data_IF_778211790231
#
_entry.id   IF_778211790231
#
_cell.length_a   1.000
_cell.length_b   1.000
_cell.length_c   1.000
_cell.angle_alpha   90.00
_cell.angle_beta   90.00
_cell.angle_gamma   90.00
#
_symmetry.space_group_name_H-M   'P 1'
#
loop_
_entity.id
_entity.type
_entity.pdbx_description
1 polymer ?
#
# COMPACT_ATOMS: atom_id res chain seq x y z
N UNK A 1 -46.76 84.73 -7.11
CA UNK A 1 -46.79 85.56 -6.28
C UNK A 1 -45.00 85.74 -5.94
N UNK A 2 -44.07 86.72 -6.53
CA UNK A 2 -42.69 86.96 -6.37
C UNK A 2 -41.59 86.15 -7.08
N UNK A 3 -40.60 86.37 -7.67
CA UNK A 3 -40.55 87.64 -7.99
C UNK A 3 -39.47 87.67 -9.07
N UNK A 4 -39.16 88.90 -10.27
CA UNK A 4 -37.94 88.93 -11.07
C UNK A 4 -36.40 88.96 -10.27
N UNK A 5 -35.58 88.91 -10.78
CA UNK A 5 -34.06 89.26 -10.57
C UNK A 5 -33.55 89.14 -12.12
N UNK A 6 -32.32 90.03 -12.38
CA UNK A 6 -32.33 90.41 -14.10
C UNK A 6 -31.14 89.58 -14.03
N UNK A 7 -30.72 89.64 -15.32
CA UNK A 7 -29.71 89.27 -16.32
C UNK A 7 -28.39 89.94 -16.31
N UNK A 8 -27.16 89.54 -16.13
CA UNK A 8 -26.03 89.57 -16.70
C UNK A 8 -25.39 88.91 -17.16
N UNK A 9 -24.76 88.87 -19.06
CA UNK A 9 -24.30 88.09 -19.60
C UNK A 9 -22.36 88.68 -19.66
N UNK A 10 -22.00 87.98 -19.27
CA UNK A 10 -20.60 88.11 -19.53
C UNK A 10 -19.28 87.00 -20.27
N UNK A 11 -19.15 87.55 -21.69
CA UNK A 11 -18.50 86.44 -22.39
C UNK A 11 -16.76 86.68 -21.89
N UNK A 12 -16.56 85.23 -22.14
CA UNK A 12 -15.27 84.94 -21.58
C UNK A 12 -14.59 83.94 -22.81
N UNK A 13 -13.51 84.71 -23.36
CA UNK A 13 -12.86 83.95 -24.23
C UNK A 13 -12.49 82.43 -24.58
N UNK A 14 -12.64 81.43 -25.18
CA UNK A 14 -12.01 80.17 -25.22
C UNK A 14 -10.93 80.57 -26.10
N UNK A 15 -10.04 80.56 -25.01
CA UNK A 15 -7.97 80.45 -25.20
C UNK A 15 -8.13 79.02 -25.65
N UNK A 16 -8.02 78.56 -26.83
CA UNK A 16 -7.17 77.46 -27.53
C UNK A 16 -5.64 77.64 -26.83
N UNK A 17 -5.81 76.82 -25.90
CA UNK A 17 -4.22 76.20 -25.54
C UNK A 17 -3.84 75.11 -26.51
N UNK A 18 -3.19 75.21 -27.11
CA UNK A 18 -2.74 74.05 -27.85
C UNK A 18 -1.63 73.46 -27.08
N UNK A 19 -1.78 72.82 -25.92
CA UNK A 19 -1.19 71.94 -25.35
C UNK A 19 -0.23 70.67 -26.19
N UNK A 20 0.42 70.59 -26.59
CA UNK A 20 1.39 69.73 -27.51
C UNK A 20 0.85 68.39 -27.00
N UNK A 21 -0.14 67.73 -27.57
CA UNK A 21 -0.03 66.37 -28.11
C UNK A 21 1.30 65.54 -28.65
N UNK A 22 2.54 65.35 -28.16
CA UNK A 22 3.41 64.50 -28.66
C UNK A 22 4.28 64.09 -27.35
N UNK A 23 4.93 62.99 -27.30
CA UNK A 23 5.67 62.53 -26.14
C UNK A 23 5.11 61.58 -24.83
N UNK A 24 3.70 61.00 -24.92
CA UNK A 24 3.44 59.94 -23.90
C UNK A 24 4.90 59.21 -25.07
N UNK A 25 5.79 59.09 -24.33
CA UNK A 25 6.57 57.68 -24.36
C UNK A 25 6.04 56.73 -23.31
N UNK A 26 5.06 55.21 -24.52
CA UNK A 26 4.84 54.08 -23.75
C UNK A 26 5.39 54.04 -22.41
N UNK A 27 5.02 53.96 -21.43
CA UNK A 27 6.34 53.31 -20.69
C UNK A 27 7.05 52.14 -20.73
N UNK A 28 8.24 51.21 -20.90
CA UNK A 28 8.77 50.86 -21.03
C UNK A 28 8.22 49.32 -20.21
N UNK A 29 7.28 48.54 -21.41
CA UNK A 29 6.40 47.40 -20.92
C UNK A 29 7.40 46.25 -20.70
N UNK A 30 7.78 45.99 -19.56
CA UNK A 30 8.62 45.11 -18.42
C UNK A 30 8.14 43.69 -18.85
N UNK A 31 8.42 42.48 -19.29
CA UNK A 31 7.53 41.37 -19.26
C UNK A 31 7.55 40.60 -17.38
N UNK A 32 6.63 40.76 -17.43
CA UNK A 32 6.50 40.02 -15.67
C UNK A 32 5.85 38.58 -14.79
N UNK A 33 5.11 38.65 -16.43
CA UNK A 33 3.87 36.95 -16.44
C UNK A 33 4.30 36.32 -17.69
N UNK A 34 4.37 35.06 -17.31
CA UNK A 34 4.33 34.22 -18.98
C UNK A 34 3.10 32.52 -18.52
N UNK A 35 2.35 32.66 -19.83
CA UNK A 35 1.80 31.37 -19.66
C UNK A 35 1.39 31.22 -20.96
N UNK A 36 1.19 29.16 -20.80
CA UNK A 36 0.95 28.42 -21.95
C UNK A 36 -0.67 28.25 -22.36
N UNK A 37 -0.98 28.05 -22.84
CA UNK A 37 -2.95 27.67 -23.01
C UNK A 37 -3.08 26.46 -24.16
N UNK A 38 -3.40 25.33 -24.46
CA UNK A 38 -3.87 25.03 -22.69
C UNK A 38 -2.76 24.61 -21.96
N UNK A 39 -3.78 24.31 -20.63
CA UNK A 39 -2.08 23.81 -19.42
C UNK A 39 -2.42 22.63 -19.28
N UNK A 40 -3.43 22.23 -20.03
CA UNK A 40 -2.89 20.41 -20.22
C UNK A 40 -4.27 20.40 -20.94
N UNK A 41 -4.12 18.63 -21.12
CA UNK A 41 -4.88 17.68 -22.42
C UNK A 41 -4.44 16.40 -22.38
N UNK A 42 -5.69 15.65 -23.16
CA UNK A 42 -5.53 13.95 -23.35
C UNK A 42 -5.48 14.31 -24.71
N UNK A 43 -4.20 13.77 -25.39
CA UNK A 43 -4.36 13.70 -27.14
C UNK A 43 -3.96 12.00 -27.30
N UNK A 44 -4.51 12.05 -28.27
CA UNK A 44 -4.00 10.79 -29.17
C UNK A 44 -2.50 10.38 -29.94
N UNK A 45 -2.13 9.55 -30.08
CA UNK A 45 -0.93 9.66 -30.83
C UNK A 45 -1.25 10.40 -32.39
N UNK A 46 -0.55 10.78 -33.29
CA UNK A 46 -0.60 11.75 -34.14
C UNK A 46 -1.53 12.74 -34.16
N UNK A 47 -2.13 13.17 -32.78
CA UNK A 47 -2.92 13.58 -32.59
C UNK A 47 -2.04 15.39 -32.65
N UNK A 48 -2.43 16.57 -33.15
CA UNK A 48 -1.46 17.88 -32.61
C UNK A 48 -2.29 19.16 -31.99
N UNK A 49 -1.75 19.73 -31.39
CA UNK A 49 -2.35 20.87 -30.64
C UNK A 49 -1.39 21.90 -30.78
N UNK A 50 -1.78 23.30 -31.32
CA UNK A 50 -0.95 24.79 -31.24
C UNK A 50 -1.48 25.03 -29.95
N UNK A 51 0.18 25.39 -29.28
CA UNK A 51 0.03 25.72 -27.93
C UNK A 51 0.61 27.38 -28.17
N UNK A 52 -0.61 28.01 -27.08
CA UNK A 52 -0.51 29.34 -27.06
C UNK A 52 0.79 30.11 -26.18
N UNK A 53 1.38 30.97 -26.21
CA UNK A 53 2.04 31.66 -25.34
C UNK A 53 1.47 33.19 -24.85
N UNK A 54 1.38 33.51 -23.51
CA UNK A 54 0.38 34.93 -23.02
C UNK A 54 1.48 35.66 -21.97
N UNK A 55 2.27 36.38 -22.57
CA UNK A 55 2.90 37.30 -22.41
C UNK A 55 2.35 38.40 -21.45
N UNK A 56 2.73 38.92 -19.69
CA UNK A 56 1.91 39.97 -19.55
C UNK A 56 2.85 40.84 -18.86
N UNK A 57 2.84 42.19 -18.80
CA UNK A 57 3.48 43.66 -18.28
C UNK A 57 3.57 43.37 -16.37
N UNK A 58 3.88 44.40 -16.26
CA UNK A 58 3.67 44.38 -14.86
C UNK A 58 2.52 44.96 -14.84
N UNK A 59 2.07 45.60 -15.45
CA UNK A 59 0.25 45.80 -15.38
C UNK A 59 -0.70 44.86 -15.35
N UNK A 60 0.03 43.75 -16.21
CA UNK A 60 -0.84 42.75 -16.45
C UNK A 60 -1.68 42.28 -17.60
N UNK A 61 -1.41 43.35 -18.05
CA UNK A 61 -1.76 43.65 -19.76
C UNK A 61 -1.18 42.98 -20.84
N UNK A 62 -1.53 42.60 -22.01
CA UNK A 62 -0.94 41.44 -22.78
C UNK A 62 -0.17 42.04 -23.55
N UNK A 63 1.10 41.56 -23.74
CA UNK A 63 2.44 41.44 -24.38
C UNK A 63 2.33 40.94 -25.98
N UNK A 64 2.50 41.58 -26.99
CA UNK A 64 2.56 40.63 -28.11
C UNK A 64 3.97 40.27 -28.25
N UNK A 65 3.81 38.61 -28.45
CA UNK A 65 4.94 37.88 -28.76
C UNK A 65 5.30 37.78 -30.20
N UNK A 66 6.62 38.06 -30.45
CA UNK A 66 6.67 37.74 -31.52
C UNK A 66 6.64 35.67 -32.18
N UNK A 67 6.62 35.66 -33.21
CA UNK A 67 6.37 34.09 -33.68
C UNK A 67 7.98 33.27 -33.55
N UNK A 68 9.02 33.90 -33.06
CA UNK A 68 10.64 33.70 -33.41
C UNK A 68 10.85 33.33 -31.81
N UNK A 69 10.31 33.98 -30.89
CA UNK A 69 10.57 34.57 -29.48
C UNK A 69 10.64 33.09 -28.66
N UNK A 70 9.49 32.39 -28.28
CA UNK A 70 9.32 31.44 -28.16
C UNK A 70 10.42 30.51 -28.38
N UNK A 71 10.70 30.25 -26.94
CA UNK A 71 11.95 28.53 -26.92
C UNK A 71 11.27 27.77 -26.56
N UNK A 72 10.73 26.69 -27.00
CA UNK A 72 9.64 25.22 -26.57
C UNK A 72 11.16 24.64 -26.41
N UNK A 73 10.38 23.02 -25.47
CA UNK A 73 11.41 22.47 -24.67
C UNK A 73 10.12 21.31 -24.69
N UNK A 74 10.68 20.12 -24.71
CA UNK A 74 9.68 18.93 -24.26
C UNK A 74 10.65 18.00 -23.39
N UNK A 75 9.93 17.29 -22.88
CA UNK A 75 10.80 16.23 -21.44
C UNK A 75 11.64 15.33 -22.22
N UNK A 76 10.51 14.72 -22.99
CA UNK A 76 10.37 12.98 -23.90
C UNK A 76 10.40 13.49 -24.86
N UNK A 77 11.05 13.47 -25.78
CA UNK A 77 10.39 13.17 -27.54
C UNK A 77 9.87 12.06 -27.98
N UNK A 78 10.62 10.88 -27.56
CA UNK A 78 9.50 9.94 -27.90
C UNK A 78 8.25 9.45 -27.55
N UNK A 79 7.52 10.72 -26.58
CA UNK A 79 6.35 10.96 -25.63
C UNK A 79 5.55 11.70 -26.81
N UNK A 80 6.47 13.06 -27.09
CA UNK A 80 5.55 14.01 -27.97
C UNK A 80 6.77 14.96 -28.40
N UNK A 81 6.57 15.63 -29.51
CA UNK A 81 7.64 16.58 -29.92
C UNK A 81 6.66 17.78 -30.59
N UNK A 82 7.52 18.96 -30.26
CA UNK A 82 6.69 20.80 -30.55
C UNK A 82 7.84 21.22 -31.44
N UNK A 83 7.09 21.81 -32.38
CA UNK A 83 7.65 22.31 -33.67
C UNK A 83 7.82 23.77 -32.79
N UNK A 84 8.72 24.60 -33.79
CA UNK A 84 9.14 26.06 -33.22
C UNK A 84 8.14 26.99 -33.23
N UNK A 85 6.68 26.87 -33.58
CA UNK A 85 5.50 27.61 -33.92
C UNK A 85 4.54 27.33 -33.20
N UNK A 86 4.94 26.16 -31.83
CA UNK A 86 4.28 26.10 -30.75
C UNK A 86 3.55 24.65 -30.72
N UNK A 87 3.43 23.80 -31.78
CA UNK A 87 2.67 22.91 -32.22
C UNK A 87 3.12 21.63 -31.82
N UNK A 88 2.64 21.23 -31.05
CA UNK A 88 2.90 20.15 -29.79
C UNK A 88 2.06 18.86 -31.08
N UNK A 89 3.11 17.81 -31.16
CA UNK A 89 2.37 16.30 -31.66
C UNK A 89 2.56 15.61 -30.99
N UNK A 90 1.75 14.05 -30.70
CA UNK A 90 1.64 13.30 -29.52
C UNK A 90 2.16 12.07 -30.79
N UNK A 91 3.34 11.24 -29.63
CA UNK A 91 4.12 10.85 -30.68
C UNK A 91 3.71 8.78 -29.64
N UNK A 92 3.51 8.89 -28.51
CA UNK A 92 3.27 7.70 -27.95
C UNK A 92 3.05 8.00 -26.79
N UNK A 93 2.85 7.06 -25.64
CA UNK A 93 2.05 6.79 -24.79
C UNK A 93 2.64 7.56 -23.23
N UNK A 94 2.07 8.21 -22.85
CA UNK A 94 2.72 8.88 -21.43
C UNK A 94 2.48 10.15 -21.14
N UNK A 95 3.36 10.75 -20.11
CA UNK A 95 3.01 11.95 -19.58
C UNK A 95 4.24 12.75 -20.29
N UNK A 96 4.22 13.87 -20.79
CA UNK A 96 5.37 14.97 -20.86
C UNK A 96 5.24 15.79 -20.45
N UNK A 97 6.28 16.70 -19.98
CA UNK A 97 6.26 18.14 -19.71
C UNK A 97 6.62 18.96 -21.04
N UNK A 98 5.91 19.93 -21.00
CA UNK A 98 6.01 20.83 -22.02
C UNK A 98 6.64 22.50 -21.85
N UNK A 99 7.44 22.72 -21.77
CA UNK A 99 8.09 24.00 -21.32
C UNK A 99 8.48 25.41 -22.57
N UNK A 100 7.73 26.56 -21.96
CA UNK A 100 8.34 27.63 -22.99
C UNK A 100 8.91 28.96 -22.36
N UNK A 101 10.24 29.21 -23.21
CA UNK A 101 10.69 30.78 -22.63
C UNK A 101 10.41 31.84 -23.56
N UNK A 102 10.57 32.86 -22.82
CA UNK A 102 10.39 34.31 -23.74
C UNK A 102 11.01 35.02 -23.28
N UNK A 103 11.99 35.93 -23.62
CA UNK A 103 12.48 37.28 -22.89
C UNK A 103 12.88 36.15 -21.00
N UNK A 104 13.46 35.60 -21.04
CA UNK A 104 14.23 35.03 -19.71
C UNK A 104 13.06 34.32 -18.95
N UNK A 105 11.95 34.90 -19.29
CA UNK A 105 10.23 34.53 -18.40
C UNK A 105 10.33 32.60 -18.70
N UNK A 106 9.65 31.73 -17.90
CA UNK A 106 10.06 30.34 -17.86
C UNK A 106 8.55 30.02 -17.80
N UNK A 107 7.87 28.83 -18.39
CA UNK A 107 6.74 28.23 -17.62
C UNK A 107 6.36 26.99 -18.06
N UNK A 108 6.17 26.01 -17.51
CA UNK A 108 5.82 24.51 -18.10
C UNK A 108 4.66 24.00 -17.90
N UNK A 109 4.40 23.34 -18.29
CA UNK A 109 3.07 22.21 -17.81
C UNK A 109 2.90 20.78 -18.73
N UNK A 110 1.92 19.80 -18.18
CA UNK A 110 2.00 18.76 -18.21
C UNK A 110 1.07 18.19 -19.36
N UNK A 111 1.20 17.37 -20.38
CA UNK A 111 0.42 16.90 -21.10
C UNK A 111 0.34 15.28 -21.16
N UNK A 112 -1.08 14.22 -20.92
CA UNK A 112 -0.79 12.95 -21.48
C UNK A 112 -1.17 12.71 -22.81
N UNK A 113 -0.52 11.75 -22.92
CA UNK A 113 -0.72 11.39 -24.73
C UNK A 113 -1.22 9.47 -24.26
N UNK A 114 -2.09 8.86 -25.10
CA UNK A 114 -2.13 8.23 -25.66
C UNK A 114 -2.46 7.47 -26.52
N UNK A 115 -1.24 6.26 -26.78
CA UNK A 115 -0.79 5.76 -27.83
C UNK A 115 -2.05 5.29 -28.23
N UNK A 116 -1.58 4.99 -29.89
CA UNK A 116 -2.69 3.95 -30.91
C UNK A 116 -3.02 2.74 -30.59
N UNK A 117 -2.56 2.12 -29.79
CA UNK A 117 -2.44 0.73 -29.41
C UNK A 117 -1.75 0.52 -28.54
N UNK A 118 -2.15 -0.41 -27.16
CA UNK A 118 -1.31 -0.97 -26.07
C UNK A 118 -1.20 -2.18 -26.25
N UNK A 119 -0.04 -2.96 -25.80
CA UNK A 119 -0.26 -4.29 -25.63
C UNK A 119 -0.69 -4.65 -24.00
N UNK A 120 -1.77 -5.37 -23.82
CA UNK A 120 -1.93 -5.19 -22.39
C UNK A 120 -1.77 -6.76 -22.00
N UNK A 121 -1.48 -6.82 -20.24
CA UNK A 121 -1.17 -8.04 -19.71
C UNK A 121 -1.88 -7.70 -18.52
N UNK A 122 -1.49 -9.23 -17.67
CA UNK A 122 -1.49 -9.50 -16.32
C UNK A 122 -0.05 -9.25 -15.99
N UNK A 123 0.47 -8.39 -15.08
CA UNK A 123 1.84 -7.98 -14.59
C UNK A 123 2.11 -9.08 -13.37
N UNK A 124 1.12 -9.25 -12.13
CA UNK A 124 0.91 -9.78 -11.67
C UNK A 124 -0.15 -10.45 -10.96
N UNK A 125 -0.84 -11.24 -9.88
CA UNK A 125 -1.73 -12.05 -9.34
C UNK A 125 -1.24 -12.21 -8.48
N UNK A 126 -1.34 -11.67 -7.26
CA UNK A 126 -1.53 -12.69 -6.19
C UNK A 126 -2.80 -12.30 -4.73
N UNK A 127 -2.97 -13.04 -4.00
CA UNK A 127 -3.71 -12.81 -2.87
C UNK A 127 -3.26 -12.78 -1.51
N UNK A 128 -3.71 -11.88 -0.64
CA UNK A 128 -2.67 -11.69 0.45
C UNK A 128 -3.71 -11.41 1.66
N UNK A 129 -3.07 -12.34 2.29
CA UNK A 129 -3.64 -12.49 3.90
C UNK A 129 -2.66 -11.58 5.07
N UNK A 130 -1.74 -11.51 4.78
CA UNK A 130 -0.60 -10.89 5.58
C UNK A 130 0.52 -10.62 5.26
N UNK A 131 1.45 -11.93 4.43
CA UNK A 131 2.40 -11.23 3.51
C UNK A 131 3.07 -12.93 2.61
N UNK A 132 1.63 -12.37 2.00
CA UNK A 132 1.82 -13.35 0.38
C UNK A 132 2.44 -12.22 -0.43
N UNK A 133 2.94 -12.86 -1.63
CA UNK A 133 3.80 -11.85 -2.71
C UNK A 133 3.44 -12.45 -4.03
N UNK A 134 3.84 -11.61 -4.84
CA UNK A 134 3.40 -11.76 -6.56
C UNK A 134 4.13 -13.04 -6.70
N UNK A 135 5.51 -13.67 -6.29
CA UNK A 135 5.72 -14.73 -7.18
C UNK A 135 5.56 -16.14 -6.35
N UNK A 136 4.25 -16.01 -5.13
CA UNK A 136 3.52 -17.16 -4.77
C UNK A 136 4.74 -18.36 -3.82
N UNK A 137 5.73 -17.75 -3.31
CA UNK A 137 6.37 -18.23 -2.21
C UNK A 137 5.44 -18.31 -0.92
N UNK A 138 4.38 -18.35 -0.86
CA UNK A 138 4.09 -18.24 0.80
C UNK A 138 2.79 -18.18 0.59
N UNK A 139 2.11 -19.74 0.81
CA UNK A 139 0.93 -20.53 0.89
C UNK A 139 0.07 -19.61 1.49
N UNK A 140 -1.51 -19.58 0.67
CA UNK A 140 -2.43 -19.69 1.48
C UNK A 140 -2.78 -20.14 2.49
N UNK A 141 -3.67 -19.32 3.63
CA UNK A 141 -4.22 -20.70 5.00
C UNK A 141 -5.79 -20.85 4.54
N UNK A 142 -6.70 -21.79 4.80
CA UNK A 142 -7.94 -22.12 4.32
C UNK A 142 -8.63 -21.62 5.36
N UNK A 143 -10.29 -20.33 4.71
CA UNK A 143 -10.82 -20.37 5.77
C UNK A 143 -10.50 -18.78 6.00
N UNK A 144 -9.28 -17.97 6.03
CA UNK A 144 -9.03 -16.68 5.98
C UNK A 144 -9.45 -15.92 4.60
N UNK A 145 -10.20 -14.88 4.88
CA UNK A 145 -10.08 -13.72 3.81
C UNK A 145 -9.13 -13.45 2.63
N UNK A 146 -9.07 -13.20 1.99
CA UNK A 146 -7.78 -12.70 1.12
C UNK A 146 -8.20 -11.66 0.15
N UNK A 147 -7.17 -10.86 0.23
CA UNK A 147 -7.02 -9.40 -1.21
C UNK A 147 -6.32 -10.04 -1.98
N UNK A 148 -7.35 -10.25 -3.27
CA UNK A 148 -6.91 -10.36 -4.62
C UNK A 148 -6.26 -8.96 -4.93
N UNK A 149 -5.45 -8.69 -5.63
CA UNK A 149 -4.33 -7.89 -6.07
C UNK A 149 -3.73 -8.19 -7.44
N UNK A 150 -4.55 -7.76 -8.26
CA UNK A 150 -4.42 -8.08 -9.79
C UNK A 150 -3.78 -6.59 -10.22
N UNK A 151 -2.61 -6.57 -11.23
CA UNK A 151 -2.11 -5.69 -11.62
C UNK A 151 -1.80 -5.65 -13.07
N UNK A 152 -2.75 -4.80 -13.74
CA UNK A 152 -2.75 -4.63 -15.33
C UNK A 152 -1.88 -3.67 -15.58
N UNK A 153 -1.04 -4.25 -16.53
CA UNK A 153 0.65 -4.06 -17.26
C UNK A 153 0.18 -3.50 -19.18
N UNK A 154 0.45 -2.53 -19.30
CA UNK A 154 0.95 -2.12 -20.69
C UNK A 154 2.43 -2.47 -20.94
N UNK A 155 2.88 -2.30 -22.32
CA UNK A 155 4.34 -2.10 -23.14
C UNK A 155 4.46 -0.65 -22.90
N UNK A 156 3.55 0.20 -22.49
CA UNK A 156 3.70 1.89 -22.85
C UNK A 156 2.62 2.21 -21.78
N UNK A 157 3.05 3.68 -21.15
CA UNK A 157 2.00 4.36 -20.22
C UNK A 157 0.61 4.73 -21.32
N UNK A 158 -0.35 4.22 -20.91
CA UNK A 158 -1.40 4.29 -21.36
C UNK A 158 -2.86 5.28 -20.33
N UNK A 159 -3.89 5.95 -20.93
CA UNK A 159 -4.48 6.70 -20.21
C UNK A 159 -6.23 6.33 -20.79
N UNK A 160 -5.72 4.57 -21.36
CA UNK A 160 -6.90 4.05 -20.97
C UNK A 160 -7.49 3.44 -20.08
N UNK A 161 -8.40 3.00 -19.65
CA UNK A 161 -9.19 2.85 -18.33
C UNK A 161 -10.17 1.16 -18.58
N UNK A 162 -9.43 0.21 -18.70
CA UNK A 162 -10.10 -1.11 -18.37
C UNK A 162 -10.48 -1.25 -17.35
N UNK A 163 -11.98 -2.15 -17.32
CA UNK A 163 -11.94 -3.08 -16.05
C UNK A 163 -11.23 -4.66 -15.72
N UNK A 164 -11.67 -4.77 -15.13
CA UNK A 164 -11.30 -6.34 -14.70
C UNK A 164 -12.28 -7.56 -14.25
N UNK A 165 -12.32 -8.28 -14.69
CA UNK A 165 -13.35 -9.25 -14.35
C UNK A 165 -12.42 -10.51 -14.04
N UNK A 166 -12.72 -10.69 -12.34
CA UNK A 166 -12.24 -12.01 -11.67
C UNK A 166 -13.06 -13.23 -11.54
N UNK A 167 -12.56 -14.40 -11.41
CA UNK A 167 -13.74 -15.50 -11.63
C UNK A 167 -12.75 -16.57 -10.99
N UNK A 168 -13.39 -17.54 -9.31
CA UNK A 168 -12.96 -18.48 -8.75
C UNK A 168 -13.84 -20.06 -9.32
N UNK A 169 -12.78 -21.19 -9.53
CA UNK A 169 -13.77 -22.18 -9.96
C UNK A 169 -12.96 -22.97 -9.22
N UNK A 170 -14.06 -24.22 -9.02
CA UNK A 170 -13.91 -25.22 -7.97
C UNK A 170 -13.52 -26.54 -8.49
N UNK A 171 -12.64 -27.28 -9.32
CA UNK A 171 -13.14 -27.77 -10.91
C UNK A 171 -13.49 -26.77 -11.66
N UNK A 172 -14.61 -27.86 -12.48
CA UNK A 172 -15.05 -26.77 -13.14
C UNK A 172 -16.45 -25.79 -13.23
N UNK A 173 -16.55 -25.67 -11.78
CA UNK A 173 -17.72 -24.98 -11.12
C UNK A 173 -17.05 -23.84 -11.02
N UNK A 174 -17.90 -22.53 -11.91
CA UNK A 174 -17.41 -20.76 -10.92
C UNK A 174 -18.27 -20.95 -10.05
N UNK A 175 -17.21 -20.69 -8.44
CA UNK A 175 -17.77 -20.26 -7.49
C UNK A 175 -18.14 -19.19 -7.12
N UNK A 176 -17.62 -18.17 -7.30
CA UNK A 176 -17.48 -16.75 -7.60
C UNK A 176 -17.18 -15.77 -9.18
N UNK A 177 -17.48 -14.68 -9.42
CA UNK A 177 -17.13 -14.06 -10.24
C UNK A 177 -17.46 -12.39 -9.32
N UNK A 178 -16.70 -11.37 -10.08
CA UNK A 178 -16.71 -9.88 -9.52
C UNK A 178 -15.77 -9.17 -10.94
N UNK A 179 -16.71 -8.25 -11.39
CA UNK A 179 -16.12 -7.22 -11.95
C UNK A 179 -15.89 -6.07 -11.38
N UNK A 180 -14.45 -5.81 -11.47
CA UNK A 180 -14.09 -4.73 -10.48
C UNK A 180 -13.77 -3.78 -12.08
N UNK A 181 -14.65 -2.03 -11.38
CA UNK A 181 -14.56 -0.75 -12.40
C UNK A 181 -12.86 -0.82 -12.85
N UNK A 182 -12.64 0.21 -13.59
CA UNK A 182 -11.37 0.82 -13.68
C UNK A 182 -10.85 1.90 -12.38
N UNK A 183 -9.59 1.35 -12.17
CA UNK A 183 -8.76 2.05 -10.96
C UNK A 183 -7.34 2.65 -11.34
N UNK A 184 -7.24 3.97 -10.37
CA UNK A 184 -6.30 4.40 -10.77
C UNK A 184 -6.43 5.79 -12.09
N UNK A 185 -5.25 6.61 -12.44
CA UNK A 185 -4.56 7.49 -13.15
C UNK A 185 -4.63 7.29 -14.73
N UNK A 186 -3.95 5.72 -14.73
CA UNK A 186 -3.07 5.49 -15.72
C UNK A 186 -3.07 3.61 -15.94
N UNK A 187 -2.92 3.53 -16.81
CA UNK A 187 -2.14 1.88 -16.94
C UNK A 187 -0.94 2.02 -17.38
N UNK A 188 -0.06 1.20 -15.79
CA UNK A 188 1.64 1.40 -15.79
C UNK A 188 2.41 0.40 -16.54
N UNK A 189 3.71 0.77 -16.71
CA UNK A 189 4.12 -0.15 -17.31
C UNK A 189 4.86 -1.20 -16.51
N UNK A 190 5.12 -0.95 -15.21
CA UNK A 190 5.25 -1.77 -14.48
C UNK A 190 3.77 -2.05 -13.35
N UNK A 191 4.59 -3.42 -12.54
CA UNK A 191 3.45 -3.60 -10.88
C UNK A 191 4.36 -3.10 -10.26
N UNK A 192 2.93 -1.97 -9.54
CA UNK A 192 3.86 -0.76 -8.51
C UNK A 192 2.76 -1.47 -6.82
N UNK A 193 3.50 -2.02 -6.50
CA UNK A 193 2.54 -2.86 -5.15
C UNK A 193 2.64 -1.82 -4.00
N UNK A 194 3.09 -0.58 -3.95
CA UNK A 194 3.01 0.39 -2.93
C UNK A 194 2.03 1.53 -2.66
N UNK A 195 0.62 1.53 -3.53
CA UNK A 195 -0.27 1.89 -3.37
C UNK A 195 -1.52 0.75 -3.78
N UNK A 196 -2.88 0.70 -3.33
CA UNK A 196 -4.16 -0.35 -3.46
C UNK A 196 -4.54 0.35 -4.87
N UNK A 197 -4.33 1.71 -5.12
CA UNK A 197 -4.81 2.73 -6.10
C UNK A 197 -4.09 2.10 -7.58
N UNK A 198 -3.19 1.57 -7.92
CA UNK A 198 -1.82 1.01 -8.89
C UNK A 198 -2.50 -0.73 -8.83
N UNK A 199 -3.72 -1.01 -8.16
CA UNK A 199 -4.16 -2.44 -8.29
C UNK A 199 -5.56 -2.67 -8.56
N UNK A 200 -6.56 -3.47 -9.30
CA UNK A 200 -7.57 -4.02 -8.40
C UNK A 200 -7.87 -4.96 -8.16
N UNK A 201 -8.26 -4.53 -7.12
CA UNK A 201 -8.44 -5.14 -5.59
C UNK A 201 -9.84 -5.53 -4.95
N UNK A 202 -9.93 -6.62 -4.91
CA UNK A 202 -11.62 -7.16 -3.94
C UNK A 202 -10.78 -8.49 -2.63
N UNK A 203 -11.84 -8.19 -2.05
CA UNK A 203 -11.32 -9.05 -0.84
C UNK A 203 -12.31 -10.70 -0.91
N UNK A 204 -11.43 -11.78 -1.56
CA UNK A 204 -11.99 -12.75 -1.66
C UNK A 204 -12.34 -13.51 -0.24
N UNK A 205 -13.77 -13.92 0.18
CA UNK A 205 -14.57 -14.64 1.21
C UNK A 205 -13.88 -15.94 1.63
N UNK A 206 -13.31 -16.06 2.93
CA UNK A 206 -12.64 -17.03 3.59
C UNK A 206 -12.83 -18.08 3.14
N UNK A 207 -14.43 -18.63 3.56
CA UNK A 207 -15.14 -19.99 2.99
C UNK A 207 -15.02 -20.35 1.53
N UNK A 208 -14.37 -19.35 0.45
CA UNK A 208 -13.58 -19.89 -0.80
C UNK A 208 -12.41 -19.87 -1.01
N UNK A 209 -11.93 -19.87 -0.25
CA UNK A 209 -10.05 -19.84 0.21
C UNK A 209 -10.18 -21.30 0.55
N UNK A 210 -10.16 -22.29 -0.37
CA UNK A 210 -10.36 -23.73 0.03
C UNK A 210 -9.03 -24.62 -0.92
N UNK A 211 -8.79 -25.77 -0.79
CA UNK A 211 -7.73 -26.39 -1.37
C UNK A 211 -8.38 -26.69 -2.92
N UNK A 212 -7.78 -26.73 -4.17
CA UNK A 212 -8.47 -26.92 -5.48
C UNK A 212 -9.18 -25.75 -6.12
N UNK A 213 -8.86 -25.10 -5.29
CA UNK A 213 -9.79 -23.43 -6.15
C UNK A 213 -8.65 -22.74 -6.91
N UNK A 214 -8.94 -22.36 -8.36
CA UNK A 214 -8.57 -22.02 -9.73
C UNK A 214 -9.24 -20.62 -9.68
N UNK A 215 -8.17 -19.76 -10.28
CA UNK A 215 -8.64 -18.30 -10.72
C UNK A 215 -8.38 -18.31 -11.86
N UNK A 216 -9.29 -17.43 -12.64
CA UNK A 216 -9.11 -17.18 -13.89
C UNK A 216 -9.42 -15.09 -13.59
N UNK A 217 -8.80 -14.72 -14.67
CA UNK A 217 -9.09 -12.97 -14.75
C UNK A 217 -9.11 -12.62 -16.07
N UNK A 218 -10.13 -12.15 -16.55
CA UNK A 218 -10.15 -11.27 -17.49
C UNK A 218 -9.82 -9.43 -17.45
N UNK A 219 -9.07 -9.38 -18.39
CA UNK A 219 -8.81 -7.67 -18.76
C UNK A 219 -9.48 -6.88 -19.73
N UNK A 220 -9.74 -5.85 -19.44
CA UNK A 220 -10.20 -4.72 -20.10
C UNK A 220 -11.57 -5.62 -21.06
N UNK A 221 -12.96 -5.96 -20.14
CA UNK A 221 -13.93 -7.17 -20.77
C UNK A 221 -15.23 -5.88 -21.13
N UNK A 222 -14.66 -5.17 -21.03
CA UNK A 222 -15.61 -3.94 -21.96
C UNK A 222 -15.05 -3.62 -23.35
N UNK A 223 -14.08 -3.66 -23.23
CA UNK A 223 -12.88 -3.32 -24.84
C UNK A 223 -12.46 -2.05 -24.83
N UNK A 224 -12.61 -1.39 -24.04
CA UNK A 224 -12.47 0.15 -23.99
C UNK A 224 -10.60 0.77 -24.75
N UNK A 225 -9.58 -0.67 -24.55
CA UNK A 225 -8.13 -0.32 -24.67
C UNK A 225 -8.13 -0.81 -26.23
N UNK A 226 -7.67 0.19 -27.23
CA UNK A 226 -6.97 -0.32 -28.67
C UNK A 226 -6.02 -1.59 -28.27
N UNK A 227 -5.98 -2.54 -28.22
CA UNK A 227 -5.34 -3.88 -28.12
C UNK A 227 -4.66 -3.76 -28.85
N UNK A 228 -3.54 -3.93 -29.09
CA UNK A 228 -1.98 -4.02 -29.93
C UNK A 228 -2.01 -5.38 -30.01
N UNK A 229 -1.50 -6.14 -30.75
CA UNK A 229 -1.47 -7.52 -31.54
C UNK A 229 -0.37 -8.41 -30.22
N UNK A 230 -0.82 -9.69 -29.87
CA UNK A 230 -0.01 -9.97 -28.23
C UNK A 230 -0.71 -9.91 -26.98
N UNK A 231 -1.68 -9.05 -27.14
CA UNK A 231 -2.13 -8.82 -25.89
C UNK A 231 -2.56 -9.78 -25.02
N UNK A 232 -2.33 -9.74 -24.33
CA UNK A 232 -3.56 -11.36 -22.93
C UNK A 232 -4.19 -10.42 -22.44
N UNK A 233 -5.36 -10.98 -22.72
CA UNK A 233 -6.67 -10.60 -21.74
C UNK A 233 -7.31 -11.06 -21.10
N UNK A 234 -6.54 -12.35 -20.66
CA UNK A 234 -7.20 -13.60 -19.90
C UNK A 234 -5.61 -13.72 -19.28
N UNK A 235 -6.10 -14.13 -17.97
CA UNK A 235 -5.16 -14.58 -17.38
C UNK A 235 -5.95 -15.93 -16.12
N UNK A 236 -4.67 -16.93 -16.62
CA UNK A 236 -3.53 -17.60 -17.58
C UNK A 236 -4.40 -17.31 -18.63
N UNK A 237 -3.61 -17.96 -19.24
CA UNK A 237 -4.11 -18.07 -21.41
C UNK A 237 -5.11 -19.03 -21.20
N UNK A 238 -5.14 -20.75 -21.14
CA UNK A 238 -5.74 -21.14 -21.02
C UNK A 238 -5.99 -21.67 -19.19
N UNK A 239 -6.65 -22.55 -19.50
CA UNK A 239 -7.23 -23.15 -17.65
C UNK A 239 -7.33 -21.82 -16.70
N UNK A 240 -6.91 -22.76 -15.16
CA UNK A 240 -7.07 -21.20 -14.11
C UNK A 240 -5.63 -21.56 -13.93
N UNK A 241 -5.60 -20.76 -12.61
CA UNK A 241 -4.16 -21.00 -11.99
C UNK A 241 -4.68 -21.31 -11.01
N UNK A 242 -4.42 -22.47 -10.34
CA UNK A 242 -4.26 -23.19 -8.57
C UNK A 242 -3.62 -22.30 -7.65
N UNK A 243 -4.37 -21.79 -7.19
CA UNK A 243 -4.06 -20.94 -5.50
C UNK A 243 -3.66 -21.99 -4.59
N UNK A 244 -2.20 -21.85 -3.83
CA UNK A 244 -1.20 -22.33 -3.43
C UNK A 244 -1.90 -22.30 -1.92
N UNK A 245 -2.83 -23.24 -1.40
CA UNK A 245 -3.00 -23.24 -0.21
C UNK A 245 -3.13 -24.86 1.00
N UNK A 246 -2.39 -24.24 1.78
CA UNK A 246 -1.80 -25.07 2.63
C UNK A 246 -2.60 -25.09 4.06
N UNK A 247 -3.42 -26.56 4.63
CA UNK A 247 -4.25 -26.19 5.32
C UNK A 247 -3.20 -26.55 7.02
N UNK A 248 -3.01 -25.42 7.90
CA UNK A 248 -2.26 -25.67 9.36
C UNK A 248 -2.96 -26.52 10.03
N UNK A 249 -2.65 -27.31 11.17
CA UNK A 249 -3.07 -27.52 12.34
C UNK A 249 -4.12 -26.91 13.31
N UNK A 250 -5.16 -26.93 13.48
CA UNK A 250 -5.35 -26.36 14.51
C UNK A 250 -4.74 -25.76 15.85
N UNK A 251 -4.66 -24.71 15.98
CA UNK A 251 -3.89 -24.07 17.04
C UNK A 251 -5.02 -24.11 18.74
N UNK A 252 -4.78 -24.72 19.32
CA UNK A 252 -5.39 -25.23 20.87
C UNK A 252 -4.60 -24.10 21.65
N UNK A 253 -4.47 -22.68 21.75
CA UNK A 253 -4.09 -21.98 22.62
C UNK A 253 -4.57 -21.87 24.13
N UNK A 254 -3.74 -22.01 25.12
CA UNK A 254 -4.41 -22.42 26.66
C UNK A 254 -3.43 -20.90 27.13
N UNK A 255 -4.39 -20.42 27.70
CA UNK A 255 -3.70 -19.19 28.05
C UNK A 255 -3.90 -19.13 29.99
N UNK A 256 -2.55 -19.49 30.66
CA UNK A 256 -2.62 -19.67 32.14
C UNK A 256 -2.61 -18.46 33.02
N UNK A 257 -3.57 -17.98 33.46
CA UNK A 257 -3.58 -16.47 34.40
C UNK A 257 -2.32 -16.69 35.52
N UNK A 258 -0.88 -16.20 35.06
CA UNK A 258 0.00 -16.09 36.66
C UNK A 258 0.15 -15.35 37.72
N UNK A 259 0.21 -15.50 39.15
CA UNK A 259 0.32 -15.04 39.81
C UNK A 259 1.62 -15.01 40.79
N UNK A 260 2.31 -13.76 40.88
CA UNK A 260 3.74 -14.43 41.17
C UNK A 260 3.48 -13.89 42.54
N UNK A 261 4.06 -14.28 43.37
CA UNK A 261 4.22 -14.76 45.02
C UNK A 261 4.33 -13.15 45.55
N UNK A 262 5.39 -12.57 45.03
CA UNK A 262 5.67 -11.49 44.99
C UNK A 262 5.15 -9.97 44.74
N UNK A 263 4.56 -10.24 43.50
CA UNK A 263 3.70 -9.56 42.91
C UNK A 263 2.10 -9.96 42.10
N UNK A 264 1.58 -9.77 43.55
CA UNK A 264 0.37 -10.86 42.90
C UNK A 264 -0.60 -9.78 42.48
N UNK A 265 -0.81 -9.47 40.76
CA UNK A 265 -1.76 -8.84 40.47
C UNK A 265 -2.68 -9.42 39.78
N UNK A 266 -3.99 -9.20 40.52
CA UNK A 266 -5.35 -9.34 39.63
C UNK A 266 -6.01 -8.83 38.47
N UNK A 267 -4.95 -7.98 37.90
CA UNK A 267 -5.42 -7.30 36.43
C UNK A 267 -4.97 -8.05 35.51
N UNK A 268 -4.01 -9.14 35.70
CA UNK A 268 -4.02 -10.10 34.28
C UNK A 268 -5.37 -10.80 34.28
N UNK A 269 -6.71 -10.57 34.77
CA UNK A 269 -7.70 -11.59 34.23
C UNK A 269 -8.40 -10.12 33.55
N UNK A 270 -8.66 -8.89 33.37
CA UNK A 270 -9.11 -8.24 32.63
C UNK A 270 -7.97 -8.55 30.79
N UNK A 271 -7.03 -9.40 30.76
CA UNK A 271 -6.48 -9.63 29.95
C UNK A 271 -7.18 -10.70 29.44
N UNK A 272 -7.35 -12.27 30.15
CA UNK A 272 -7.70 -13.47 30.12
C UNK A 272 -9.14 -13.71 30.15
N UNK A 273 -10.01 -12.84 30.79
CA UNK A 273 -11.06 -13.04 30.96
C UNK A 273 -12.04 -13.21 30.01
N UNK A 274 -12.86 -14.35 29.42
CA UNK A 274 -13.70 -14.35 28.52
C UNK A 274 -13.14 -14.44 27.25
N UNK A 275 -11.64 -15.10 27.37
CA UNK A 275 -11.13 -14.98 26.17
C UNK A 275 -11.49 -16.01 25.11
N UNK A 276 -11.46 -16.39 23.90
CA UNK A 276 -12.11 -16.48 22.95
C UNK A 276 -11.25 -16.59 21.33
N UNK A 277 -11.42 -16.97 20.32
CA UNK A 277 -10.79 -16.99 19.14
C UNK A 277 -10.98 -15.86 18.58
N UNK A 278 -12.68 -15.05 19.00
CA UNK A 278 -11.90 -14.05 17.76
C UNK A 278 -12.07 -12.18 19.05
N UNK A 279 -11.50 -12.59 20.09
CA UNK A 279 -10.72 -11.50 21.17
C UNK A 279 -9.74 -10.62 20.48
N UNK A 280 -9.79 -9.58 20.75
CA UNK A 280 -8.23 -8.61 20.26
C UNK A 280 -7.29 -9.19 20.47
N UNK A 281 -6.57 -9.97 21.82
CA UNK A 281 -5.60 -10.31 22.38
C UNK A 281 -4.84 -11.32 21.36
N UNK A 282 -5.51 -12.07 20.87
CA UNK A 282 -5.45 -12.83 20.17
C UNK A 282 -5.54 -12.44 18.36
N UNK A 283 -5.84 -11.62 17.63
CA UNK A 283 -5.81 -11.10 16.89
C UNK A 283 -4.91 -10.87 15.59
N UNK A 284 -3.55 -10.52 16.36
CA UNK A 284 -2.27 -10.41 15.99
C UNK A 284 -1.57 -12.07 15.58
N UNK A 285 -1.81 -12.54 16.40
CA UNK A 285 -1.91 -13.78 16.31
C UNK A 285 -2.07 -14.69 14.82
N UNK A 286 -3.97 -14.52 15.01
CA UNK A 286 -4.12 -14.81 13.85
C UNK A 286 -3.70 -14.19 12.51
N UNK A 287 -3.38 -13.12 12.46
CA UNK A 287 -2.95 -12.15 11.50
C UNK A 287 -2.05 -12.87 11.13
N UNK A 288 -0.87 -12.88 11.88
CA UNK A 288 0.66 -12.97 11.42
C UNK A 288 1.09 -14.02 11.22
N UNK A 289 0.68 -14.94 12.23
CA UNK A 289 1.22 -16.45 12.45
C UNK A 289 0.70 -17.23 11.77
N UNK A 290 0.62 -18.15 10.33
CA UNK A 290 0.49 -19.08 9.32
C UNK A 290 -0.53 -20.15 10.14
N UNK A 291 -1.41 -20.15 10.98
CA UNK A 291 -1.82 -21.51 11.65
C UNK A 291 -3.53 -21.52 11.29
N UNK A 292 -3.99 -22.38 11.43
CA UNK A 292 -5.31 -22.82 11.09
C UNK A 292 -6.61 -21.93 11.64
N UNK A 293 -7.42 -22.98 12.10
CA UNK A 293 -8.82 -22.82 12.99
C UNK A 293 -7.87 -22.59 14.29
N UNK A 294 -8.54 -21.60 15.27
CA UNK A 294 -8.03 -21.42 16.13
C UNK A 294 -8.98 -21.58 17.82
N UNK A 295 -8.81 -22.75 18.42
CA UNK A 295 -9.53 -22.89 19.60
C UNK A 295 -8.83 -22.04 20.75
N UNK A 296 -9.14 -21.56 22.07
CA UNK A 296 -8.84 -20.61 22.89
C UNK A 296 -9.84 -21.17 24.35
N UNK A 297 -8.89 -21.48 25.20
CA UNK A 297 -8.82 -21.72 26.55
C UNK A 297 -8.23 -21.36 27.41
N UNK A 298 -8.59 -20.51 28.08
CA UNK A 298 -8.41 -20.23 29.64
C UNK A 298 -7.91 -20.99 31.02
N UNK A 299 -7.10 -21.19 31.08
CA UNK A 299 -6.73 -22.09 32.28
C UNK A 299 -7.10 -21.71 33.91
N UNK A 300 -7.26 -22.68 34.85
CA UNK A 300 -7.47 -21.95 36.34
C UNK A 300 -6.22 -20.75 36.89
N UNK A 301 -6.54 -20.28 37.67
CA UNK A 301 -5.16 -19.22 38.11
C UNK A 301 -4.22 -20.17 38.84
N UNK A 302 -2.84 -19.66 38.30
CA UNK A 302 -1.43 -20.75 38.32
C UNK A 302 -0.45 -19.83 39.33
N UNK A 303 0.06 -19.76 40.25
CA UNK A 303 0.45 -19.13 41.51
C UNK A 303 2.07 -19.60 41.59
N UNK A 304 3.41 -18.71 41.00
CA UNK A 304 4.72 -18.90 41.00
C UNK A 304 5.05 -18.68 42.41
N UNK A 305 6.14 -19.63 42.65
CA UNK A 305 6.70 -18.56 43.46
C UNK A 305 7.90 -17.87 43.20
N UNK A 306 8.44 -17.84 42.05
CA UNK A 306 8.99 -17.13 41.13
C UNK A 306 9.39 -15.73 40.96
N UNK A 307 10.72 -14.99 41.22
CA UNK A 307 10.84 -13.75 41.14
C UNK A 307 10.72 -13.17 39.60
N UNK A 308 9.59 -12.71 39.21
CA UNK A 308 9.61 -11.85 37.89
C UNK A 308 10.46 -10.43 38.03
N UNK A 309 10.64 -10.52 39.12
CA UNK A 309 11.46 -9.03 38.76
C UNK A 309 12.98 -9.11 38.14
N UNK A 310 13.22 -10.52 38.13
CA UNK A 310 14.95 -11.37 38.05
C UNK A 310 14.66 -12.55 36.50
N UNK A 311 15.44 -12.39 35.78
CA UNK A 311 15.54 -13.15 34.87
C UNK A 311 15.90 -14.77 35.36
N UNK A 312 16.23 -15.17 36.50
CA UNK A 312 16.20 -16.42 36.52
C UNK A 312 14.66 -16.59 36.79
N UNK A 313 13.90 -16.02 37.54
CA UNK A 313 12.56 -16.21 38.23
C UNK A 313 11.83 -16.65 36.44
N UNK A 314 12.16 -16.07 35.85
CA UNK A 314 11.41 -16.38 34.52
C UNK A 314 11.95 -17.45 34.04
N UNK A 315 13.56 -17.94 34.07
CA UNK A 315 13.35 -19.19 33.67
C UNK A 315 12.35 -20.28 34.56
N UNK A 316 12.90 -19.88 35.70
CA UNK A 316 11.48 -20.81 36.56
C UNK A 316 10.70 -20.98 36.21
N UNK A 317 10.08 -20.14 36.10
CA UNK A 317 8.44 -20.11 35.87
C UNK A 317 7.84 -20.42 34.40
N UNK A 318 8.69 -20.67 32.92
CA UNK A 318 8.57 -21.28 32.22
C UNK A 318 8.83 -22.61 32.51
N UNK A 319 9.81 -22.85 33.42
CA UNK A 319 10.01 -24.45 33.90
C UNK A 319 8.66 -25.07 34.45
N UNK A 320 8.51 -24.42 35.33
CA UNK A 320 7.11 -24.76 35.95
C UNK A 320 5.55 -25.05 34.35
N UNK A 321 5.55 -23.96 34.02
CA UNK A 321 4.56 -23.90 32.93
C UNK A 321 4.84 -25.36 32.49
N UNK A 322 5.87 -25.71 31.66
CA UNK A 322 6.28 -27.05 31.02
C UNK A 322 6.04 -28.50 31.97
N UNK A 323 6.37 -28.03 33.35
CA UNK A 323 5.89 -29.33 34.28
C UNK A 323 4.27 -29.29 33.95
N UNK A 324 3.27 -28.34 34.14
CA UNK A 324 2.21 -28.00 34.26
C UNK A 324 1.53 -28.86 32.72
N UNK A 325 2.20 -28.30 31.48
CA UNK A 325 1.98 -28.79 30.12
C UNK A 325 2.39 -30.47 30.45
N UNK A 326 3.35 -31.32 30.75
CA UNK A 326 3.48 -32.94 30.98
C UNK A 326 2.34 -33.54 31.64
N UNK A 327 2.01 -32.88 32.86
CA UNK A 327 1.25 -33.20 33.65
C UNK A 327 -0.97 -33.02 32.98
N UNK A 328 -0.99 -32.49 32.47
CA UNK A 328 -2.11 -32.37 31.67
C UNK A 328 -2.07 -32.64 30.39
N UNK A 329 -0.92 -33.76 30.15
CA UNK A 329 -1.13 -34.90 28.70
C UNK A 329 -0.60 -34.49 27.62
N UNK A 330 0.00 -32.91 27.76
CA UNK A 330 0.86 -32.02 26.36
C UNK A 330 0.06 -31.99 25.86
N UNK A 331 -1.03 -31.15 25.85
CA UNK A 331 -2.38 -30.73 25.28
C UNK A 331 -2.09 -29.43 24.53
N UNK A 332 -2.14 -28.99 22.80
CA UNK A 332 -2.29 -27.42 22.51
C UNK A 332 -1.03 -26.85 23.49
N UNK A 333 -1.30 -25.47 22.89
CA UNK A 333 0.11 -24.30 23.46
C UNK A 333 -0.31 -23.66 24.60
N UNK A 334 0.85 -23.68 25.62
CA UNK A 334 0.84 -22.77 26.71
C UNK A 334 1.08 -21.93 26.52
N UNK A 335 0.31 -20.45 26.87
CA UNK A 335 1.29 -19.47 27.19
C UNK A 335 0.94 -18.77 29.09
N UNK A 336 2.06 -18.68 29.62
CA UNK A 336 1.91 -17.72 31.17
C UNK A 336 1.59 -16.58 30.76
N UNK A 337 0.77 -16.19 31.27
CA UNK A 337 0.38 -14.86 31.70
C UNK A 337 0.40 -14.21 32.76
N UNK A 338 1.56 -12.98 32.70
CA UNK A 338 1.73 -12.08 33.76
C UNK A 338 1.60 -10.74 33.77
N UNK A 339 1.02 -9.68 34.55
CA UNK A 339 1.03 -8.56 34.54
C UNK A 339 2.57 -8.27 33.69
N UNK A 340 2.22 -6.72 33.16
CA UNK A 340 3.64 -6.06 32.79
C UNK A 340 4.01 -5.61 33.77
N UNK A 341 5.31 -6.15 34.29
CA UNK A 341 6.40 -5.62 35.66
C UNK A 341 7.38 -4.79 34.66
N UNK A 342 8.49 -3.75 35.71
CA UNK A 342 9.71 -3.47 35.11
C UNK A 342 10.48 -4.09 35.08
N UNK A 343 10.46 -5.35 34.04
CA UNK A 343 11.36 -6.35 34.02
C UNK A 343 12.15 -6.50 32.88
N UNK A 344 13.68 -7.30 33.35
CA UNK A 344 14.19 -7.50 32.39
C UNK A 344 13.87 -7.61 30.32
N UNK A 345 13.08 -8.54 31.02
CA UNK A 345 12.37 -9.05 29.58
C UNK A 345 11.17 -9.22 29.43
N UNK A 346 10.06 -9.41 28.42
CA UNK A 346 8.52 -8.91 28.15
C UNK A 346 8.15 -10.46 28.29
N UNK A 347 9.03 -11.55 27.62
CA UNK A 347 8.77 -12.80 27.46
C UNK A 347 9.46 -13.63 27.67
N UNK A 348 9.65 -15.19 27.78
CA UNK A 348 10.45 -16.54 26.97
C UNK A 348 9.63 -17.44 26.89
N UNK A 349 10.01 -17.98 25.98
CA UNK A 349 9.95 -19.26 25.26
C UNK A 349 10.62 -20.40 24.99
N UNK A 350 10.63 -21.33 25.02
CA UNK A 350 11.15 -23.07 24.46
C UNK A 350 11.14 -22.58 23.39
N UNK A 351 12.08 -22.56 21.98
CA UNK A 351 11.79 -23.28 20.67
C UNK A 351 11.48 -24.40 20.67
N UNK A 352 10.49 -24.40 19.50
CA UNK A 352 9.99 -25.83 18.99
C UNK A 352 9.49 -27.03 20.21
N UNK A 353 9.11 -25.89 21.02
CA UNK A 353 8.31 -26.42 22.36
C UNK A 353 6.85 -26.22 22.56
N UNK A 354 5.77 -26.49 22.89
CA UNK A 354 4.66 -25.61 22.88
C UNK A 354 4.48 -25.26 24.73
N UNK A 355 5.31 -24.20 25.08
CA UNK A 355 5.20 -23.69 26.36
C UNK A 355 5.86 -22.41 26.04
N UNK A 356 5.47 -21.16 26.24
CA UNK A 356 6.25 -20.01 26.60
C UNK A 356 5.25 -19.27 27.96
N UNK A 357 6.01 -18.19 28.32
CA UNK A 357 5.87 -17.06 29.36
C UNK A 357 5.98 -16.04 28.82
N UNK A 358 4.63 -14.84 29.52
CA UNK A 358 4.93 -13.58 28.88
C UNK A 358 4.35 -12.50 29.67
N UNK A 359 3.95 -11.52 29.43
CA UNK A 359 3.40 -10.19 29.53
C UNK A 359 2.08 -10.37 28.74
N UNK A 360 1.25 -10.04 29.79
CA UNK A 360 -0.41 -9.85 29.12
C UNK A 360 -0.32 -8.63 27.64
N UNK A 361 0.47 -8.77 26.65
CA UNK A 361 0.44 -8.12 25.91
C UNK A 361 0.78 -8.91 24.45
N UNK A 362 -0.07 -8.84 23.64
CA UNK A 362 -0.50 -9.18 22.35
C UNK A 362 0.83 -9.32 21.65
N UNK A 363 1.71 -8.89 21.48
CA UNK A 363 2.60 -8.38 20.28
C UNK A 363 3.78 -9.53 20.90
N UNK A 364 4.08 -9.48 22.41
CA UNK A 364 4.85 -10.04 23.21
C UNK A 364 4.06 -11.86 23.02
N UNK A 365 3.37 -12.25 23.65
CA UNK A 365 2.28 -13.74 23.35
C UNK A 365 2.52 -13.93 22.11
N UNK A 366 2.29 -13.13 20.84
CA UNK A 366 2.73 -13.44 19.22
C UNK A 366 4.28 -14.07 18.82
N UNK A 367 5.42 -12.89 19.38
CA UNK A 367 6.88 -13.66 19.52
C UNK A 367 7.52 -14.82 20.00
N UNK A 368 6.67 -14.92 21.54
CA UNK A 368 6.91 -16.26 22.30
C UNK A 368 6.37 -17.49 21.63
N UNK A 369 5.11 -17.18 20.80
CA UNK A 369 4.42 -18.34 20.67
C UNK A 369 4.92 -18.54 19.01
N UNK A 370 5.70 -17.65 18.18
CA UNK A 370 6.10 -17.86 17.37
C UNK A 370 8.01 -18.85 17.42
N UNK A 371 8.38 -18.81 18.56
CA UNK A 371 9.22 -19.71 19.14
C UNK A 371 8.89 -20.90 19.16
N UNK A 372 8.11 -20.95 20.17
CA UNK A 372 6.95 -22.23 20.19
C UNK A 372 6.62 -23.35 18.58
N UNK A 373 6.93 -22.16 17.91
CA UNK A 373 6.67 -22.68 15.88
C UNK A 373 8.17 -22.92 15.29
N UNK A 374 9.01 -23.01 16.50
CA UNK A 374 10.50 -22.85 16.15
C UNK A 374 10.80 -21.68 15.21
N UNK A 375 10.49 -20.79 15.27
CA UNK A 375 10.82 -19.62 14.71
C UNK A 375 12.07 -18.61 15.70
N UNK A 376 13.45 -18.46 15.24
CA UNK A 376 14.45 -18.22 15.82
C UNK A 376 14.82 -16.48 16.31
N UNK A 377 14.82 -15.69 16.69
CA UNK A 377 15.05 -14.40 15.97
C UNK A 377 15.43 -13.63 14.89
N UNK A 378 14.60 -12.11 14.54
CA UNK A 378 14.92 -11.73 13.57
C UNK A 378 16.14 -10.64 13.74
N UNK A 379 17.50 -10.25 12.43
CA UNK A 379 18.03 -9.48 13.01
C UNK A 379 17.88 -7.97 13.31
N UNK A 380 16.99 -7.50 14.47
CA UNK A 380 16.50 -6.57 14.66
C UNK A 380 16.45 -6.17 16.24
N UNK A 381 17.15 -5.06 16.36
CA UNK A 381 16.84 -4.54 18.19
C UNK A 381 17.51 -5.31 18.80
N UNK A 382 18.56 -5.31 18.66
CA UNK A 382 20.21 -6.68 19.36
C UNK A 382 19.27 -7.67 19.73
N UNK A 383 18.11 -8.21 19.32
CA UNK A 383 17.65 -9.75 20.04
C UNK A 383 18.43 -11.03 19.70
N UNK A 384 18.93 -11.64 20.64
CA UNK A 384 20.04 -12.48 20.94
C UNK A 384 19.67 -13.71 20.40
N UNK A 385 20.75 -14.42 19.31
CA UNK A 385 20.32 -15.61 18.78
C UNK A 385 19.10 -15.24 17.37
N UNK A 386 20.04 -13.88 16.56
CA UNK A 386 19.54 -13.84 15.57
C UNK A 386 19.85 -15.39 14.12
N UNK A 387 18.39 -15.62 13.64
CA UNK A 387 18.56 -15.93 12.88
C UNK A 387 19.58 -15.59 11.40
N UNK A 388 20.35 -16.73 11.48
CA UNK A 388 21.74 -16.37 10.56
C UNK A 388 21.21 -16.32 9.15
N UNK A 389 20.51 -17.40 8.68
CA UNK A 389 19.49 -17.45 7.23
C UNK A 389 18.53 -16.34 6.92
N UNK A 390 17.87 -15.32 7.49
CA UNK A 390 17.18 -14.43 7.67
C UNK A 390 17.79 -13.37 6.47
N UNK A 391 17.22 -13.46 5.54
CA UNK A 391 17.98 -12.30 4.07
C UNK A 391 17.83 -11.29 4.18
N UNK A 392 16.45 -10.42 5.44
CA UNK A 392 16.52 -8.89 5.01
C UNK A 392 17.18 -8.34 6.17
N UNK A 393 18.51 -7.16 5.65
CA UNK A 393 19.05 -6.82 6.95
C UNK A 393 17.80 -5.74 7.80
N UNK A 394 18.40 -5.71 8.72
CA UNK A 394 17.47 -4.88 10.34
C UNK A 394 16.26 -5.58 10.24
N UNK A 395 16.11 -7.02 10.08
CA UNK A 395 14.88 -7.39 10.22
C UNK A 395 14.02 -7.53 9.62
N UNK A 396 14.06 -5.95 8.36
CA UNK A 396 13.05 -6.02 7.38
C UNK A 396 11.90 -7.00 7.16
N UNK A 397 10.88 -6.96 6.86
CA UNK A 397 9.79 -8.29 6.48
C UNK A 397 9.93 -8.45 4.81
N UNK A 398 10.61 -7.66 4.12
CA UNK A 398 11.59 -8.29 3.20
C UNK A 398 10.12 -8.31 1.49
N UNK A 399 8.54 -7.80 2.43
CA UNK A 399 7.90 -7.93 1.05
C UNK A 399 6.59 -7.11 1.14
N UNK A 400 5.58 -6.55 0.51
CA UNK A 400 4.56 -5.89 0.83
C UNK A 400 3.49 -6.86 1.49
N UNK A 401 3.31 -6.13 2.71
CA UNK A 401 2.17 -6.76 3.49
C UNK A 401 0.68 -6.31 3.68
N UNK A 402 -0.15 -6.71 3.70
CA UNK A 402 -1.91 -6.07 4.23
C UNK A 402 -2.52 -6.37 5.30
N UNK A 403 -2.87 -5.59 6.07
CA UNK A 403 -3.59 -5.76 7.68
C UNK A 403 -5.02 -5.73 7.37
N UNK A 404 -6.00 -6.72 7.45
CA UNK A 404 -7.51 -6.37 6.82
C UNK A 404 -8.19 -6.31 7.79
N UNK A 405 -7.51 -5.36 8.85
CA UNK A 405 -8.43 -4.86 9.73
C UNK A 405 -8.49 -3.36 9.69
N UNK A 406 -7.55 -2.89 9.47
CA UNK A 406 -6.81 -1.19 8.79
C UNK A 406 -6.71 -1.00 7.53
N UNK A 407 -7.37 -1.67 6.91
CA UNK A 407 -7.56 -1.98 4.68
C UNK A 407 -6.27 -1.08 4.45
N UNK A 408 -4.74 -1.86 5.35
CA UNK A 408 -3.61 -0.78 5.15
C UNK A 408 -2.59 -1.53 4.40
N UNK A 409 -2.02 -1.50 3.24
CA UNK A 409 -0.48 -1.70 3.24
C UNK A 409 0.67 -1.74 4.03
N UNK A 410 1.51 -2.45 4.53
CA UNK A 410 2.17 -3.02 5.23
C UNK A 410 3.91 -2.99 4.55
N UNK A 411 4.72 -2.06 4.56
CA UNK A 411 5.50 -1.41 3.64
C UNK A 411 6.73 -1.60 4.51
N UNK A 412 7.47 -2.75 3.31
CA UNK A 412 9.00 -3.74 3.98
C UNK A 412 9.77 -2.76 4.80
N UNK A 413 9.56 -1.63 3.68
CA UNK A 413 11.29 -0.14 4.24
C UNK A 413 10.77 0.16 5.86
N UNK A 414 9.35 0.40 6.02
CA UNK A 414 8.94 0.87 7.22
C UNK A 414 8.71 -0.40 8.80
N UNK A 415 8.29 -1.63 8.11
CA UNK A 415 7.85 -2.67 8.94
C UNK A 415 9.02 -3.62 9.29
N UNK A 416 9.38 -4.17 10.33
CA UNK A 416 9.80 -5.01 10.69
C UNK A 416 9.18 -6.75 11.40
N UNK A 417 10.18 -7.69 10.80
CA UNK A 417 9.39 -8.72 11.45
C UNK A 417 9.07 -9.30 13.03
N UNK A 418 7.95 -9.82 13.67
CA UNK A 418 7.42 -9.92 14.84
C UNK A 418 8.37 -10.44 15.58
N UNK A 419 9.64 -11.26 15.11
CA UNK A 419 10.29 -12.05 15.83
C UNK A 419 11.58 -11.08 16.10
N UNK A 420 11.64 -9.79 15.94
CA UNK A 420 12.78 -8.90 16.34
C UNK A 420 12.59 -7.93 17.10
N UNK A 421 13.12 -7.41 17.85
CA UNK A 421 13.25 -6.19 18.62
C UNK A 421 12.72 -5.06 18.57
N UNK A 422 12.43 -4.25 17.09
CA UNK A 422 11.74 -3.44 16.64
C UNK A 422 10.41 -3.02 17.10
N UNK A 423 10.03 -1.59 16.40
CA UNK A 423 8.99 -1.52 16.61
C UNK A 423 8.37 -1.82 14.99
N UNK A 424 6.82 -1.59 15.30
CA UNK A 424 6.05 -1.55 13.95
C UNK A 424 6.63 -2.94 13.42
N UNK A 425 5.98 -3.88 13.93
CA UNK A 425 6.31 -4.98 13.36
C UNK A 425 5.51 -5.84 12.76
N UNK A 426 5.64 -6.90 11.36
CA UNK A 426 4.80 -7.63 11.23
C UNK A 426 5.09 -8.72 10.76
N UNK A 427 4.98 -10.01 10.13
CA UNK A 427 5.50 -10.99 9.46
C UNK A 427 6.18 -11.15 8.23
N UNK A 428 7.38 -11.68 8.18
CA UNK A 428 7.85 -11.76 6.95
C UNK A 428 7.62 -12.18 6.05
N UNK A 429 7.81 -12.05 4.78
CA UNK A 429 7.57 -13.23 3.85
C UNK A 429 8.71 -14.73 4.20
N UNK A 430 9.60 -14.48 4.42
CA UNK A 430 10.46 -15.56 5.31
C UNK A 430 10.44 -16.63 6.11
N UNK A 431 9.39 -15.75 6.63
CA UNK A 431 9.14 -16.72 8.26
C UNK A 431 7.48 -17.50 7.76
N UNK A 432 7.12 -16.61 6.99
CA UNK A 432 5.69 -17.19 6.77
C UNK A 432 5.67 -18.40 5.84
N UNK A 433 6.76 -18.11 4.98
CA UNK A 433 7.20 -19.59 4.07
C UNK A 433 7.52 -20.41 4.49
N UNK A 434 8.36 -20.57 5.51
CA UNK A 434 9.39 -21.22 6.65
C UNK A 434 8.03 -22.17 7.29
N UNK A 435 6.72 -21.13 7.79
CA UNK A 435 5.97 -22.03 8.56
C UNK A 435 5.15 -22.78 7.50
N UNK A 436 4.82 -22.33 6.37
CA UNK A 436 3.95 -22.99 5.24
C UNK A 436 4.50 -24.04 4.50
N UNK A 437 5.96 -24.48 4.95
CA UNK A 437 6.40 -25.39 4.08
C UNK A 437 6.60 -26.43 4.96
N UNK A 438 6.97 -25.99 7.02
CA UNK A 438 6.53 -27.49 7.74
C UNK A 438 5.12 -27.74 7.47
N UNK A 439 4.30 -27.45 7.60
CA UNK A 439 3.09 -27.76 7.21
C UNK A 439 2.82 -28.80 5.78
N UNK A 440 3.26 -28.79 5.08
CA UNK A 440 3.30 -29.37 4.11
C UNK A 440 4.21 -31.15 4.24
N UNK A 441 5.02 -31.18 5.45
CA UNK A 441 5.58 -32.17 5.59
C UNK A 441 4.88 -32.96 6.58
N UNK A 442 3.65 -32.70 6.86
CA UNK A 442 3.60 -33.59 8.16
C UNK A 442 2.02 -33.91 7.23
#
# INVERSE_FOLDING_TARGET
>A
MRMMVRKVSLATAVVLFLACADFALEADRIPTSIDISPRGGLYLEGESERLRVEVRDQQGELMPVPSWAPRWKVSDPTIAEIARDGTMTAVGGGEVVVGVEVAGLATATRFRMNPGQVRLSAGALYFNQAAQNKRGTVSLIPGRPALARIFVVGDQTSYYYPGVRIRLFQGDEEVFQESLPAVGDSTSKLVIESNLEDSYNTVIPGHLIRPGVGVVVELDPEGVVPLAPGSQTRYPAEGSMALDIVEPPTLRQIFVPTFAALTPDRGVHNWTNGLNPDSRQVRMTRTLLPVGNMEVEVHEDYHTGADLTEISGWVEWRGEMAVLYEQEGRRGYYYGVARPLTAAIGGIAFLAFPVSVGFSIDYIYTHELGHNMDLLHAPCGSAGGPDLSYPYGGGSIGIWGFDPFEDELVDPNVFNDVMGYCNRRWISGYRSARFTARNRLK
#
